data_IF_135527852835
#
_entry.id   IF_135527852835
#
_cell.length_a   1.000
_cell.length_b   1.000
_cell.length_c   1.000
_cell.angle_alpha   90.00
_cell.angle_beta   90.00
_cell.angle_gamma   90.00
#
_symmetry.space_group_name_H-M   'P 1'
#
loop_
_entity.id
_entity.type
_entity.pdbx_description
1 polymer ?
#
# COMPACT_ATOMS: atom_id res chain seq x y z
N UNK A 1 28.47 20.09 12.46
CA UNK A 1 29.53 20.02 13.48
C UNK A 1 30.46 20.77 12.74
N UNK A 2 30.79 21.16 11.75
CA UNK A 2 31.70 21.85 11.20
C UNK A 2 31.56 23.69 11.74
N UNK A 3 30.87 24.07 11.18
CA UNK A 3 30.60 25.42 12.43
C UNK A 3 30.95 25.52 13.69
N UNK A 4 30.41 24.29 14.65
CA UNK A 4 30.95 23.97 16.11
C UNK A 4 32.55 24.26 16.11
N UNK A 5 32.84 23.75 15.70
CA UNK A 5 34.83 23.50 15.38
C UNK A 5 35.70 24.47 15.02
N UNK A 6 35.03 25.57 14.04
CA UNK A 6 35.64 27.16 14.01
C UNK A 6 35.36 27.83 15.10
N UNK A 7 33.93 27.75 15.91
CA UNK A 7 33.84 28.49 17.46
C UNK A 7 35.26 29.37 17.60
N UNK A 8 35.58 30.77 17.78
CA UNK A 8 36.89 31.16 18.91
C UNK A 8 36.22 30.92 20.18
N UNK A 9 36.70 29.75 20.46
CA UNK A 9 36.46 29.16 21.86
C UNK A 9 37.66 29.62 23.32
N UNK A 10 38.29 30.35 22.30
CA UNK A 10 39.17 31.36 23.41
C UNK A 10 38.85 32.35 23.80
N UNK A 11 37.71 32.75 23.43
CA UNK A 11 36.98 34.10 24.44
C UNK A 11 35.98 32.99 25.81
N UNK A 12 36.09 31.65 25.22
CA UNK A 12 35.22 31.29 26.86
C UNK A 12 36.16 30.42 27.39
N UNK A 13 37.40 30.56 26.84
CA UNK A 13 39.11 29.88 28.16
C UNK A 13 38.62 28.32 27.85
N UNK A 14 38.66 28.36 26.59
CA UNK A 14 38.56 27.07 25.93
C UNK A 14 40.25 26.82 24.99
N UNK A 15 40.83 26.40 25.24
CA UNK A 15 42.14 25.88 24.60
C UNK A 15 41.68 25.14 22.81
N UNK A 16 41.33 24.20 23.04
CA UNK A 16 41.49 22.86 21.78
C UNK A 16 39.76 22.95 21.40
N UNK A 17 39.98 22.47 20.07
CA UNK A 17 38.40 22.27 19.67
C UNK A 17 38.16 21.04 18.98
N UNK A 18 37.67 20.19 18.20
CA UNK A 18 37.62 18.90 17.78
C UNK A 18 38.25 18.84 16.71
N UNK A 19 38.51 20.16 16.17
CA UNK A 19 39.02 20.39 14.78
C UNK A 19 40.67 20.42 15.21
N UNK A 20 40.97 21.22 16.28
CA UNK A 20 42.39 20.83 16.60
C UNK A 20 43.20 19.79 17.14
N UNK A 21 41.92 18.70 17.79
CA UNK A 21 42.54 17.25 18.54
C UNK A 21 42.47 16.60 17.15
N UNK A 22 41.94 16.86 16.04
CA UNK A 22 41.48 15.59 14.71
C UNK A 22 43.14 15.92 13.98
N UNK A 23 43.53 17.48 13.84
CA UNK A 23 44.47 17.33 12.80
C UNK A 23 45.91 17.30 13.82
N UNK A 24 45.61 17.34 15.15
CA UNK A 24 46.45 16.67 16.50
C UNK A 24 46.64 14.95 15.79
N UNK A 25 45.84 14.40 15.71
CA UNK A 25 46.00 12.84 16.15
C UNK A 25 45.81 12.51 14.56
N UNK A 26 45.68 12.98 13.08
CA UNK A 26 46.06 12.62 11.61
C UNK A 26 47.13 13.42 11.50
N UNK A 27 47.84 14.20 12.10
CA UNK A 27 48.96 15.13 11.65
C UNK A 27 48.69 16.14 10.27
N UNK A 28 47.23 16.02 9.86
CA UNK A 28 46.87 16.40 8.78
C UNK A 28 45.80 17.69 9.20
N UNK A 29 46.16 19.02 8.63
CA UNK A 29 45.89 20.30 8.55
C UNK A 29 44.31 20.36 7.44
N UNK A 30 42.99 20.30 8.12
CA UNK A 30 41.76 20.44 7.53
C UNK A 30 41.60 21.29 6.62
N UNK A 31 41.66 21.66 5.48
CA UNK A 31 41.71 22.10 4.48
C UNK A 31 39.55 23.11 4.62
N UNK A 32 38.96 23.73 3.82
CA UNK A 32 37.59 24.02 3.69
C UNK A 32 36.79 22.44 2.72
N UNK A 33 37.22 22.20 2.06
CA UNK A 33 37.11 20.66 1.70
C UNK A 33 36.79 19.54 2.73
N UNK A 34 38.34 19.23 2.62
CA UNK A 34 38.44 18.17 4.38
C UNK A 34 37.43 18.09 5.49
N UNK A 35 37.10 19.64 5.56
CA UNK A 35 36.54 19.91 6.81
C UNK A 35 35.11 19.40 6.49
N UNK A 36 34.43 19.95 5.63
CA UNK A 36 32.91 19.77 5.19
C UNK A 36 32.90 18.12 4.76
N UNK A 37 33.79 17.29 4.53
CA UNK A 37 33.40 16.17 4.53
C UNK A 37 34.03 15.29 6.27
N UNK A 38 34.95 16.11 6.51
CA UNK A 38 35.23 14.92 7.54
C UNK A 38 33.96 15.14 9.45
N UNK A 39 33.07 16.68 9.12
CA UNK A 39 32.33 16.97 9.09
C UNK A 39 30.89 16.35 8.96
N UNK A 40 30.91 15.77 7.40
CA UNK A 40 29.79 15.41 6.97
C UNK A 40 29.60 13.89 7.32
N UNK A 41 30.75 12.87 7.30
CA UNK A 41 31.09 11.94 8.44
C UNK A 41 30.73 12.03 9.40
N UNK A 42 31.63 12.73 10.64
CA UNK A 42 30.54 12.87 11.37
C UNK A 42 29.13 13.03 11.93
N UNK A 43 28.59 13.89 11.12
CA UNK A 43 27.07 13.72 10.80
C UNK A 43 26.12 12.49 10.43
N UNK A 44 27.29 11.75 9.53
CA UNK A 44 26.28 10.56 9.32
C UNK A 44 26.46 9.44 9.94
N UNK A 45 27.84 9.27 10.85
CA UNK A 45 28.19 8.46 11.50
C UNK A 45 27.64 8.56 13.27
N UNK A 46 27.04 9.59 13.39
CA UNK A 46 26.39 10.26 14.15
C UNK A 46 24.55 10.00 14.21
N UNK A 47 23.67 10.42 12.91
CA UNK A 47 22.70 9.81 12.48
C UNK A 47 22.10 8.48 12.12
N UNK A 48 22.93 7.47 12.05
CA UNK A 48 23.39 6.19 11.86
C UNK A 48 23.37 5.47 13.01
N UNK A 49 23.57 6.24 13.99
CA UNK A 49 23.99 5.86 15.63
C UNK A 49 25.52 4.42 15.81
N UNK A 50 25.94 5.38 14.62
CA UNK A 50 27.37 4.20 14.67
C UNK A 50 28.74 4.93 15.52
N UNK A 51 28.17 5.84 15.42
CA UNK A 51 29.56 6.56 16.68
C UNK A 51 31.01 6.18 16.63
N UNK A 52 31.68 6.06 15.63
CA UNK A 52 33.19 5.50 15.62
C UNK A 52 33.86 5.94 17.09
N UNK A 53 33.54 7.68 17.37
CA UNK A 53 34.28 8.06 18.12
C UNK A 53 36.17 9.00 18.01
N UNK A 54 36.29 8.85 16.86
CA UNK A 54 37.51 9.29 16.75
C UNK A 54 37.07 10.78 16.44
N UNK A 55 35.91 11.37 16.10
CA UNK A 55 35.56 12.80 16.31
C UNK A 55 34.85 12.90 17.96
N UNK A 56 35.80 13.75 18.79
CA UNK A 56 34.45 13.95 19.97
C UNK A 56 34.99 15.22 20.11
N UNK A 57 33.21 15.70 21.25
CA UNK A 57 33.42 16.98 21.18
C UNK A 57 34.72 17.22 22.67
N UNK A 58 35.42 18.30 22.96
CA UNK A 58 37.10 18.53 23.25
C UNK A 58 36.52 19.68 24.41
N UNK A 59 35.32 20.36 24.64
CA UNK A 59 35.19 20.97 25.50
C UNK A 59 33.70 21.43 25.69
N UNK A 60 33.23 21.81 27.10
CA UNK A 60 32.11 21.76 27.11
C UNK A 60 30.79 22.29 26.27
N UNK A 61 30.95 23.46 25.71
CA UNK A 61 30.19 23.85 24.87
C UNK A 61 30.24 22.67 23.70
N UNK A 62 30.94 21.98 23.33
CA UNK A 62 30.94 21.67 22.52
C UNK A 62 30.32 20.12 23.01
N UNK A 63 30.42 19.88 23.85
CA UNK A 63 29.65 18.76 24.44
C UNK A 63 28.12 18.98 24.14
N UNK A 64 27.35 20.38 24.84
CA UNK A 64 26.52 20.61 24.67
C UNK A 64 25.87 20.92 23.57
N UNK A 65 26.46 21.45 22.20
CA UNK A 65 25.97 21.46 20.92
C UNK A 65 25.54 20.01 20.51
N UNK A 66 26.81 19.14 20.67
CA UNK A 66 26.96 17.73 20.22
C UNK A 66 25.61 16.89 20.64
N UNK A 67 25.43 16.91 21.88
CA UNK A 67 23.92 16.24 22.81
C UNK A 67 22.95 16.57 22.29
N UNK A 68 22.72 18.13 21.78
CA UNK A 68 21.61 18.62 21.07
C UNK A 68 21.46 18.00 20.00
N UNK A 69 22.31 18.09 19.23
CA UNK A 69 23.03 17.70 17.64
C UNK A 69 22.09 16.20 17.42
N UNK A 70 22.63 15.62 18.29
CA UNK A 70 22.35 14.06 18.89
C UNK A 70 20.90 13.56 18.59
N UNK A 71 20.29 14.10 20.00
CA UNK A 71 19.00 14.37 19.81
C UNK A 71 18.38 14.92 18.85
N UNK A 72 18.24 15.76 18.11
CA UNK A 72 17.46 16.18 17.02
C UNK A 72 18.18 15.17 15.50
N UNK A 73 19.21 14.94 15.73
CA UNK A 73 19.73 13.62 14.62
C UNK A 73 18.64 12.48 15.07
N UNK A 74 18.89 11.65 16.06
CA UNK A 74 17.92 10.69 16.39
C UNK A 74 16.11 10.88 16.26
N UNK A 75 15.61 11.89 16.60
CA UNK A 75 14.44 12.13 16.33
C UNK A 75 14.04 11.64 14.56
N UNK A 76 15.19 12.80 14.01
CA UNK A 76 15.04 12.79 12.33
C UNK A 76 15.55 11.42 11.96
N UNK A 77 16.33 10.77 12.23
CA UNK A 77 16.51 9.17 11.77
C UNK A 77 15.17 8.20 12.28
N UNK A 78 14.79 8.37 13.42
CA UNK A 78 13.49 7.82 13.76
C UNK A 78 12.30 8.09 12.74
N UNK A 79 12.13 9.14 12.41
CA UNK A 79 11.50 9.59 11.45
C UNK A 79 11.53 9.05 10.17
N UNK A 80 12.55 9.31 9.41
CA UNK A 80 12.59 8.60 8.49
C UNK A 80 12.63 7.05 8.37
N UNK A 81 13.36 6.36 9.12
CA UNK A 81 12.99 5.06 9.33
C UNK A 81 11.02 4.59 8.91
N UNK A 82 10.73 5.34 10.17
CA UNK A 82 9.06 5.46 10.32
C UNK A 82 8.48 5.33 8.67
N UNK A 83 8.63 6.40 7.85
CA UNK A 83 8.76 6.73 6.66
C UNK A 83 9.04 5.57 5.58
N UNK A 84 10.24 5.13 5.44
CA UNK A 84 10.17 4.31 4.97
C UNK A 84 9.30 2.53 5.40
N UNK A 85 9.18 1.88 6.26
CA UNK A 85 8.68 1.18 7.06
C UNK A 85 7.14 1.60 6.31
N UNK A 86 6.70 2.48 6.85
CA UNK A 86 5.13 3.08 6.20
C UNK A 86 5.22 2.95 4.74
N UNK A 87 6.01 3.51 3.69
CA UNK A 87 6.42 3.31 2.10
C UNK A 87 6.02 2.11 1.56
N UNK A 88 7.34 0.84 2.17
CA UNK A 88 7.08 -0.19 2.04
C UNK A 88 5.98 -0.67 2.70
N UNK A 89 5.12 -0.94 3.47
CA UNK A 89 3.91 -1.78 4.18
C UNK A 89 2.48 -1.10 2.88
N UNK A 90 3.07 0.46 2.36
CA UNK A 90 1.49 1.00 1.49
C UNK A 90 1.80 -0.11 -0.11
N UNK A 91 2.99 0.02 -0.30
CA UNK A 91 3.26 -1.21 -1.69
C UNK A 91 2.51 -2.47 -1.66
N UNK A 92 2.54 -2.77 -0.35
CA UNK A 92 1.68 -4.31 -0.39
C UNK A 92 0.65 -4.81 0.28
N UNK A 93 -0.08 -3.51 0.43
CA UNK A 93 -1.75 -3.31 1.66
C UNK A 93 -2.77 -4.62 1.19
N UNK A 94 -3.23 -4.31 -0.28
CA UNK A 94 -4.13 -5.02 -0.81
C UNK A 94 -3.76 -6.44 -1.24
N UNK A 95 -2.43 -7.05 -1.44
CA UNK A 95 -2.37 -8.24 -1.06
C UNK A 95 -2.19 -8.93 0.19
N UNK A 96 -1.18 -8.00 1.38
CA UNK A 96 -1.43 -8.29 2.45
C UNK A 96 -2.82 -8.82 3.13
N UNK A 97 -3.97 -7.68 3.04
CA UNK A 97 -4.99 -7.67 2.95
C UNK A 97 -5.86 -9.40 2.33
N UNK A 98 -5.51 -9.65 1.61
CA UNK A 98 -6.09 -10.83 0.88
C UNK A 98 -5.28 -11.73 1.46
N UNK A 99 -3.93 -12.19 1.48
CA UNK A 99 -3.22 -12.74 2.24
C UNK A 99 -3.85 -13.31 3.57
N UNK A 100 -3.85 -12.09 4.04
CA UNK A 100 -4.59 -12.46 5.90
C UNK A 100 -6.34 -12.86 5.74
N UNK A 101 -6.96 -12.23 4.54
CA UNK A 101 -8.35 -13.08 4.68
C UNK A 101 -8.33 -14.50 4.69
N UNK A 102 -7.39 -14.63 3.14
CA UNK A 102 -7.07 -16.29 3.42
C UNK A 102 -6.37 -17.05 4.13
N UNK A 103 -5.88 -16.35 5.33
CA UNK A 103 -5.39 -17.36 5.95
C UNK A 103 -6.54 -17.53 7.23
N UNK A 104 -7.14 -16.49 7.56
CA UNK A 104 -8.16 -16.67 8.26
C UNK A 104 -9.21 -17.53 7.77
N UNK A 105 -9.72 -17.77 6.28
CA UNK A 105 -10.66 -18.40 5.78
C UNK A 105 -9.70 -20.11 5.64
N UNK A 106 -8.79 -20.31 5.84
CA UNK A 106 -7.81 -21.48 6.44
C UNK A 106 -8.22 -22.24 7.45
N UNK A 107 -7.79 -20.85 8.39
CA UNK A 107 -8.19 -21.58 9.82
C UNK A 107 -9.72 -21.99 10.17
N UNK A 108 -10.43 -21.31 9.60
CA UNK A 108 -11.98 -21.38 9.91
C UNK A 108 -12.88 -22.85 9.55
N UNK A 109 -11.84 -22.98 7.94
CA UNK A 109 -12.32 -24.11 7.72
C UNK A 109 -11.47 -25.68 8.11
N UNK A 110 -10.25 -25.62 8.79
CA UNK A 110 -9.52 -26.26 9.63
C UNK A 110 -10.05 -26.66 11.18
N UNK A 111 -11.06 -25.44 11.70
CA UNK A 111 -11.47 -25.92 12.64
C UNK A 111 -12.88 -26.19 13.07
N UNK A 112 -13.27 -25.98 11.74
CA UNK A 112 -14.48 -26.75 11.99
C UNK A 112 -14.22 -28.09 10.89
N UNK A 113 -13.11 -28.70 11.15
CA UNK A 113 -13.27 -30.02 10.52
C UNK A 113 -13.48 -30.55 9.03
N UNK A 114 -13.93 -29.31 8.08
CA UNK A 114 -14.25 -29.60 6.78
C UNK A 114 -13.50 -30.55 5.82
N UNK A 115 -14.07 -31.39 4.96
CA UNK A 115 -13.16 -32.74 4.19
C UNK A 115 -12.40 -31.83 2.93
N UNK A 116 -11.41 -32.79 2.87
CA UNK A 116 -10.36 -31.67 1.86
C UNK A 116 -11.11 -30.87 0.84
N UNK A 117 -11.92 -32.23 -0.08
CA UNK A 117 -12.76 -31.55 -1.09
C UNK A 117 -13.11 -29.86 -1.43
N UNK A 118 -14.00 -30.16 0.34
CA UNK A 118 -15.08 -29.11 0.34
C UNK A 118 -13.91 -27.77 0.81
N UNK A 119 -12.57 -28.16 1.57
CA UNK A 119 -11.76 -26.70 1.78
C UNK A 119 -11.28 -26.24 0.42
N UNK A 120 -10.87 -27.26 -0.88
CA UNK A 120 -10.47 -27.12 -2.05
C UNK A 120 -11.41 -26.08 -2.90
N UNK A 121 -12.53 -26.70 -2.91
CA UNK A 121 -14.07 -25.67 -3.59
C UNK A 121 -13.83 -24.44 -2.60
N UNK A 122 -14.30 -24.18 -1.56
CA UNK A 122 -14.20 -22.92 -0.87
C UNK A 122 -13.13 -22.09 -1.29
N UNK A 123 -11.94 -22.15 -1.17
CA UNK A 123 -10.70 -21.61 -1.15
C UNK A 123 -10.35 -20.69 -3.18
N UNK A 124 -10.63 -22.49 -3.71
CA UNK A 124 -10.82 -21.89 -5.10
C UNK A 124 -12.10 -20.74 -5.27
N UNK A 125 -13.51 -21.08 -4.66
CA UNK A 125 -14.40 -20.13 -5.05
C UNK A 125 -14.15 -18.78 -4.54
N UNK A 126 -13.32 -18.14 -3.52
CA UNK A 126 -12.85 -17.33 -2.40
C UNK A 126 -11.76 -16.52 -3.33
N UNK A 127 -10.90 -17.11 -4.16
CA UNK A 127 -9.82 -16.60 -5.19
C UNK A 127 -10.65 -16.34 -6.14
N UNK A 128 -11.51 -16.61 -6.74
CA UNK A 128 -12.51 -16.04 -7.63
C UNK A 128 -13.30 -14.87 -7.08
N UNK A 129 -13.34 -14.89 -6.22
CA UNK A 129 -14.29 -13.53 -5.74
C UNK A 129 -13.71 -12.89 -5.31
N UNK A 130 -12.21 -12.84 -4.83
CA UNK A 130 -11.14 -11.88 -4.72
C UNK A 130 -10.85 -10.86 -5.97
N UNK A 131 -10.65 -12.26 -7.11
CA UNK A 131 -10.00 -11.26 -8.47
C UNK A 131 -11.56 -10.36 -9.15
N UNK A 132 -12.34 -10.91 -8.97
CA UNK A 132 -13.37 -10.34 -9.25
C UNK A 132 -13.99 -8.73 -8.38
N UNK A 133 -13.91 -9.06 -6.52
CA UNK A 133 -13.94 -7.96 -6.35
C UNK A 133 -12.90 -6.77 -6.08
N UNK A 134 -12.02 -7.18 -7.09
CA UNK A 134 -10.72 -6.03 -7.37
C UNK A 134 -11.01 -5.00 -8.35
N UNK A 135 -12.25 -6.09 -9.12
CA UNK A 135 -13.14 -4.94 -9.84
C UNK A 135 -14.10 -3.98 -9.65
N UNK A 136 -15.37 -5.13 -8.59
CA UNK A 136 -16.10 -4.47 -7.96
C UNK A 136 -16.07 -3.63 -6.51
N UNK A 137 -14.96 -3.65 -6.26
CA UNK A 137 -14.43 -2.69 -5.00
C UNK A 137 -14.51 -1.66 -5.34
N UNK A 138 -15.48 -0.53 -5.62
CA UNK A 138 -15.87 0.71 -4.96
C UNK A 138 -17.26 0.71 -4.59
N UNK A 139 -18.43 -0.31 -4.39
CA UNK A 139 -19.40 0.18 -3.68
C UNK A 139 -19.32 1.16 -2.62
N UNK A 140 -18.43 0.88 -2.11
CA UNK A 140 -18.07 2.63 -1.12
C UNK A 140 -17.61 3.64 -1.86
N UNK A 141 -16.87 3.45 -2.54
CA UNK A 141 -16.29 4.60 -3.34
C UNK A 141 -17.16 5.11 -4.11
N UNK A 142 -17.93 4.75 -5.03
CA UNK A 142 -19.51 4.88 -5.73
C UNK A 142 -20.26 5.80 -5.13
N UNK A 143 -20.60 5.28 -3.47
CA UNK A 143 -21.46 5.81 -2.96
C UNK A 143 -20.73 7.35 -2.26
N UNK A 144 -19.51 7.40 -2.17
CA UNK A 144 -19.03 8.93 -2.14
C UNK A 144 -18.96 9.72 -3.41
N UNK A 145 -19.44 9.24 -4.75
CA UNK A 145 -19.52 9.89 -5.76
C UNK A 145 -21.21 10.89 -6.01
N UNK A 146 -21.37 11.43 -6.31
CA UNK A 146 -22.66 12.20 -7.04
C UNK A 146 -23.45 10.97 -7.55
N UNK A 147 -24.81 11.41 -7.33
CA UNK A 147 -25.68 10.22 -7.97
C UNK A 147 -25.51 10.27 -9.83
N UNK A 148 -25.51 11.16 -10.37
CA UNK A 148 -24.91 11.31 -11.76
C UNK A 148 -23.78 10.62 -11.97
N UNK A 149 -22.46 10.94 -10.89
CA UNK A 149 -21.19 10.19 -11.38
C UNK A 149 -21.20 8.73 -11.07
N UNK A 150 -22.14 8.07 -9.74
CA UNK A 150 -22.50 6.93 -9.86
C UNK A 150 -22.85 6.31 -11.02
N UNK A 151 -23.72 7.07 -11.43
CA UNK A 151 -24.43 6.24 -12.75
C UNK A 151 -23.55 6.25 -14.18
N UNK A 152 -22.84 7.17 -14.33
CA UNK A 152 -21.86 6.79 -15.20
C UNK A 152 -20.81 6.12 -15.12
N UNK A 153 -20.00 5.84 -14.34
CA UNK A 153 -19.26 4.73 -13.53
C UNK A 153 -19.80 3.52 -13.47
N UNK A 154 -21.03 3.87 -13.19
CA UNK A 154 -21.96 2.11 -12.98
C UNK A 154 -22.25 1.85 -14.95
N UNK A 155 -22.07 2.53 -15.58
CA UNK A 155 -22.41 2.14 -16.42
C UNK A 155 -21.54 1.94 -17.30
N UNK A 156 -19.86 2.29 -17.20
CA UNK A 156 -18.75 2.44 -17.89
C UNK A 156 -18.55 1.02 -17.17
N UNK A 157 -18.61 0.51 -16.43
CA UNK A 157 -17.97 -1.14 -15.58
C UNK A 157 -18.84 -2.29 -16.41
N UNK A 158 -20.22 -1.93 -16.54
CA UNK A 158 -21.45 -2.78 -17.08
C UNK A 158 -21.13 -2.57 -18.66
N UNK A 159 -21.41 -1.52 -19.23
CA UNK A 159 -21.76 -1.70 -21.00
C UNK A 159 -21.81 -2.62 -21.80
N UNK A 160 -20.34 -3.50 -21.40
CA UNK A 160 -20.04 -4.61 -22.13
C UNK A 160 -20.97 -5.57 -22.38
N UNK A 161 -21.55 -5.93 -20.66
CA UNK A 161 -22.66 -6.64 -20.56
C UNK A 161 -24.09 -6.05 -20.88
N UNK A 162 -24.55 -5.02 -20.63
CA UNK A 162 -26.05 -4.45 -21.00
C UNK A 162 -25.84 -4.04 -22.32
N UNK A 163 -25.10 -4.12 -23.09
CA UNK A 163 -24.61 -3.88 -24.54
C UNK A 163 -25.24 -5.33 -25.31
N UNK A 164 -25.27 -6.64 -24.27
CA UNK A 164 -25.66 -7.86 -25.03
C UNK A 164 -27.07 -8.10 -24.99
N UNK A 165 -27.71 -7.38 -24.08
CA UNK A 165 -29.27 -7.57 -23.95
C UNK A 165 -29.94 -6.78 -25.27
N UNK A 166 -30.80 -7.77 -26.23
CA UNK A 166 -30.93 -7.41 -27.15
C UNK A 166 -32.14 -5.98 -27.24
N UNK A 167 -32.96 -6.12 -26.26
CA UNK A 167 -34.11 -5.14 -26.01
C UNK A 167 -33.51 -3.72 -25.19
N UNK A 168 -32.36 -3.64 -24.61
CA UNK A 168 -31.47 -2.19 -23.84
C UNK A 168 -30.53 -1.85 -24.95
N UNK A 169 -29.75 -2.36 -26.07
CA UNK A 169 -29.38 -1.62 -26.89
C UNK A 169 -29.65 -0.31 -27.03
N UNK A 170 -30.81 -0.29 -27.62
CA UNK A 170 -31.40 1.00 -27.69
C UNK A 170 -32.19 2.22 -26.68
N UNK A 171 -31.83 1.71 -25.30
CA UNK A 171 -32.38 2.45 -24.06
C UNK A 171 -31.71 3.87 -24.12
N UNK A 172 -32.67 5.01 -23.29
CA UNK A 172 -31.83 6.08 -23.41
C UNK A 172 -30.77 6.11 -22.16
N UNK A 173 -29.74 6.89 -22.37
CA UNK A 173 -29.24 6.80 -21.54
C UNK A 173 -29.09 6.53 -19.94
N UNK A 174 -30.08 8.07 -19.43
CA UNK A 174 -30.62 7.58 -18.09
C UNK A 174 -30.97 6.44 -17.65
N UNK A 175 -31.64 6.01 -18.80
CA UNK A 175 -31.96 4.68 -18.33
C UNK A 175 -31.54 3.27 -18.22
N UNK A 176 -30.31 3.18 -18.84
CA UNK A 176 -29.16 1.94 -19.04
C UNK A 176 -28.45 2.68 -17.96
N UNK A 177 -28.13 4.09 -17.18
CA UNK A 177 -27.21 4.22 -15.98
C UNK A 177 -27.80 3.78 -14.54
N UNK A 178 -29.47 3.91 -15.20
CA UNK A 178 -30.36 3.78 -13.74
C UNK A 178 -30.40 1.71 -13.72
N UNK A 179 -30.39 1.15 -14.75
CA UNK A 179 -30.48 -0.15 -14.26
C UNK A 179 -28.74 -0.84 -14.65
N UNK A 180 -27.59 0.07 -14.98
CA UNK A 180 -26.67 -0.42 -14.32
C UNK A 180 -26.21 -0.13 -13.08
N UNK A 181 -26.91 0.82 -12.52
CA UNK A 181 -27.15 0.80 -10.60
C UNK A 181 -27.19 -0.42 -10.03
N UNK A 182 -28.39 -1.18 -10.76
CA UNK A 182 -29.92 -2.08 -9.83
C UNK A 182 -28.91 -3.18 -10.38
N UNK A 183 -27.72 -3.49 -11.03
CA UNK A 183 -27.06 -4.35 -11.82
C UNK A 183 -26.28 -5.12 -10.59
N UNK A 184 -26.71 -6.57 -9.90
CA UNK A 184 -25.83 -6.66 -8.81
C UNK A 184 -24.96 -8.36 -9.50
N UNK A 185 -23.21 -8.17 -8.73
CA UNK A 185 -23.03 -9.13 -9.78
C UNK A 185 -22.27 -9.95 -8.87
N UNK A 186 -22.98 -11.35 -8.85
CA UNK A 186 -22.52 -12.37 -8.38
C UNK A 186 -22.09 -13.64 -9.17
N UNK A 187 -21.04 -14.25 -8.18
CA UNK A 187 -19.98 -15.25 -8.19
C UNK A 187 -20.71 -16.46 -7.91
N UNK A 188 -20.47 -17.61 -9.06
CA UNK A 188 -20.82 -18.87 -8.01
C UNK A 188 -19.43 -19.83 -8.37
N UNK A 189 -19.48 -21.24 -7.94
CA UNK A 189 -18.91 -22.10 -7.47
C UNK A 189 -18.84 -22.98 -8.76
N UNK A 190 -18.08 -23.66 -9.21
CA UNK A 190 -17.87 -24.71 -10.37
C UNK A 190 -18.59 -26.16 -9.90
N UNK A 191 -19.39 -25.97 -10.72
CA UNK A 191 -20.68 -27.11 -10.53
C UNK A 191 -21.14 -27.16 -9.38
N UNK A 192 -21.51 -26.01 -9.63
CA UNK A 192 -23.20 -25.37 -8.35
C UNK A 192 -24.12 -24.87 -9.68
N UNK A 193 -25.48 -25.55 -8.88
CA UNK A 193 -26.80 -25.01 -9.67
C UNK A 193 -26.92 -23.60 -9.32
N UNK A 194 -27.14 -22.39 -10.48
CA UNK A 194 -27.52 -21.22 -10.47
C UNK A 194 -29.13 -21.42 -10.54
N UNK A 195 -29.48 -20.38 -8.95
CA UNK A 195 -30.72 -20.33 -9.15
C UNK A 195 -31.19 -18.82 -9.68
N UNK A 196 -32.31 -18.98 -10.50
CA UNK A 196 -33.09 -17.78 -11.16
C UNK A 196 -34.16 -17.81 -10.70
N UNK A 197 -34.51 -17.16 -9.98
CA UNK A 197 -36.28 -16.39 -9.92
C UNK A 197 -36.73 -15.14 -10.03
N UNK A 198 -37.46 -14.77 -11.60
CA UNK A 198 -37.86 -13.92 -11.92
C UNK A 198 -36.66 -12.20 -12.17
N UNK A 199 -35.26 -12.93 -12.50
CA UNK A 199 -34.26 -12.09 -13.01
C UNK A 199 -33.41 -12.35 -14.01
N UNK A 200 -33.36 -11.55 -15.24
CA UNK A 200 -31.92 -11.68 -16.17
C UNK A 200 -31.21 -11.95 -15.69
N UNK A 201 -30.54 -12.39 -16.09
CA UNK A 201 -28.78 -12.56 -15.63
C UNK A 201 -28.13 -12.91 -16.95
N UNK A 202 -26.44 -12.28 -16.58
CA UNK A 202 -25.81 -11.83 -17.76
C UNK A 202 -24.24 -12.54 -17.50
N UNK A 203 -23.63 -13.37 -18.26
CA UNK A 203 -23.02 -14.49 -18.37
C UNK A 203 -21.83 -13.38 -18.40
N UNK A 204 -21.04 -12.97 -17.59
CA UNK A 204 -19.52 -12.38 -17.86
C UNK A 204 -18.43 -12.88 -17.82
N UNK A 205 -18.32 -14.24 -17.29
CA UNK A 205 -16.81 -15.03 -17.20
C UNK A 205 -17.84 -15.88 -16.76
N UNK A 206 -17.01 -17.61 -17.57
CA UNK A 206 -17.64 -18.81 -17.29
C UNK A 206 -18.41 -19.38 -18.32
N UNK A 207 -18.19 -20.64 -17.72
CA UNK A 207 -19.58 -21.56 -18.77
C UNK A 207 -20.53 -21.11 -17.18
N UNK A 208 -21.80 -21.38 -18.23
CA UNK A 208 -23.21 -22.21 -17.28
C UNK A 208 -23.88 -23.06 -18.39
N UNK A 209 -24.32 -24.12 -17.58
CA UNK A 209 -25.26 -25.05 -18.49
C UNK A 209 -27.19 -24.89 -18.33
N UNK A 210 -27.91 -24.42 -19.33
CA UNK A 210 -29.23 -23.82 -19.18
C UNK A 210 -29.94 -24.20 -20.30
N UNK A 211 -31.12 -25.30 -19.79
CA UNK A 211 -31.87 -25.85 -20.73
C UNK A 211 -31.20 -26.96 -22.02
N UNK A 212 -30.14 -27.34 -21.72
CA UNK A 212 -29.55 -28.79 -22.81
C UNK A 212 -28.87 -27.42 -23.29
N UNK A 213 -28.27 -26.06 -23.28
CA UNK A 213 -27.61 -25.03 -23.90
C UNK A 213 -26.64 -25.04 -23.01
N UNK A 214 -25.31 -24.99 -23.45
CA UNK A 214 -24.26 -24.41 -23.55
C UNK A 214 -23.74 -22.57 -23.41
N UNK A 215 -24.26 -21.98 -22.03
CA UNK A 215 -24.08 -20.60 -22.46
C UNK A 215 -22.91 -19.98 -22.15
N UNK A 216 -22.14 -18.77 -22.40
CA UNK A 216 -20.43 -18.88 -22.40
C UNK A 216 -20.98 -16.80 -22.43
N UNK A 217 -19.88 -16.70 -21.95
CA UNK A 217 -19.47 -15.32 -21.79
C UNK A 217 -20.55 -13.95 -23.15
N UNK A 218 -21.01 -13.35 -22.46
CA UNK A 218 -22.20 -12.35 -23.39
C UNK A 218 -23.44 -13.43 -23.40
N UNK A 219 -23.70 -14.24 -23.14
CA UNK A 219 -24.99 -14.80 -23.53
C UNK A 219 -25.92 -14.64 -22.02
N UNK A 220 -27.17 -14.22 -21.91
CA UNK A 220 -28.15 -13.78 -21.29
C UNK A 220 -29.44 -14.91 -21.05
N UNK A 221 -29.90 -15.15 -19.71
CA UNK A 221 -30.65 -16.38 -19.42
C UNK A 221 -31.59 -15.74 -18.29
N UNK A 222 -32.55 -16.38 -18.01
CA UNK A 222 -33.76 -15.62 -17.40
C UNK A 222 -35.33 -14.99 -17.78
N UNK A 223 -36.16 -14.89 -17.42
CA UNK A 223 -37.27 -14.35 -17.75
C UNK A 223 -37.56 -12.65 -17.60
#
# INVERSE_FOLDING_TARGET
WALVGQMPFSQFGYERSWIAAFEQSTGVALTDWRLYFVALYWGITTLTSIGYGDIAPENEVEVLLCTFLMFVGALSWAYVVAHVIDAIGSIGSDNAQYLGKMAKLNMMLRQSQMGPETQRKVKAFYANVYEFQRISTSSAMLQELSPQLQGEVAYGFTRDCIDTVWFLKHGRHRFLTSIARQLEPTVYASNEAVFHERTLTIVRKGMLFHHGRLLTKHSTFGD
#
